data_IF_653289032363
#
_entry.id   IF_653289032363
#
_cell.length_a   1.000
_cell.length_b   1.000
_cell.length_c   1.000
_cell.angle_alpha   90.00
_cell.angle_beta   90.00
_cell.angle_gamma   90.00
#
_symmetry.space_group_name_H-M   'P 1'
#
loop_
_entity.id
_entity.type
_entity.pdbx_description
1 polymer ?
#
# COMPACT_ATOMS: atom_id res chain seq x y z
N UNK A 1 -19.63 11.68 17.62
CA UNK A 1 -19.87 10.54 18.67
C UNK A 1 -18.03 10.21 18.70
N UNK A 2 -17.61 10.01 20.01
CA UNK A 2 -16.17 9.42 19.98
C UNK A 2 -16.55 8.06 19.91
N UNK A 3 -15.76 7.33 19.09
CA UNK A 3 -15.76 5.79 19.39
C UNK A 3 -15.07 4.86 20.09
N UNK A 4 -15.50 4.08 20.88
CA UNK A 4 -15.23 3.59 21.99
C UNK A 4 -13.72 2.32 21.85
N UNK A 5 -13.97 1.64 20.74
CA UNK A 5 -12.82 1.00 20.26
C UNK A 5 -11.35 1.09 19.86
N UNK A 6 -11.37 2.54 19.11
CA UNK A 6 -10.26 2.83 18.90
C UNK A 6 -9.86 3.98 19.69
N UNK A 7 -10.38 4.44 21.01
CA UNK A 7 -9.86 4.90 22.48
C UNK A 7 -9.21 3.79 23.14
N UNK A 8 -9.33 2.82 23.06
CA UNK A 8 -9.14 1.53 24.32
C UNK A 8 -7.64 1.51 24.31
N UNK A 9 -6.84 1.35 23.33
CA UNK A 9 -5.53 1.95 23.16
C UNK A 9 -4.77 3.22 23.61
N UNK A 10 -5.28 4.23 23.53
CA UNK A 10 -4.98 5.50 24.05
C UNK A 10 -5.41 5.71 25.43
N UNK A 11 -6.53 5.08 26.39
CA UNK A 11 -6.53 4.73 27.43
C UNK A 11 -5.72 3.91 28.06
N UNK A 12 -5.71 3.16 27.96
CA UNK A 12 -4.85 1.63 28.29
C UNK A 12 -3.31 2.51 28.42
N UNK A 13 -2.81 3.49 27.83
CA UNK A 13 -1.61 4.12 27.67
C UNK A 13 -1.69 5.38 29.05
N UNK A 14 -2.68 6.08 28.60
CA UNK A 14 -3.05 7.02 29.50
C UNK A 14 -3.10 6.20 31.21
N UNK A 15 -3.94 5.36 31.36
CA UNK A 15 -4.20 4.56 32.31
C UNK A 15 -2.34 4.18 33.10
N UNK A 16 -1.24 3.61 32.53
CA UNK A 16 -0.66 2.97 32.56
C UNK A 16 0.68 4.45 32.79
N UNK A 17 0.87 5.00 31.84
CA UNK A 17 1.92 5.80 31.57
C UNK A 17 1.64 7.38 32.19
N UNK A 18 0.54 8.12 31.43
CA UNK A 18 0.63 9.33 31.85
C UNK A 18 -0.37 9.58 33.55
N UNK A 19 -1.51 9.23 34.01
CA UNK A 19 -1.54 9.08 34.85
C UNK A 19 -1.23 8.63 35.96
N UNK A 20 -0.13 7.75 36.30
CA UNK A 20 0.66 7.46 36.89
C UNK A 20 2.20 8.18 37.06
N UNK A 21 2.50 9.32 36.40
CA UNK A 21 2.94 10.09 36.62
C UNK A 21 3.29 11.29 37.34
N UNK A 22 4.54 11.95 37.78
CA UNK A 22 4.37 12.87 38.85
C UNK A 22 4.25 14.03 38.16
N UNK A 23 4.05 14.03 36.27
CA UNK A 23 3.77 15.21 35.89
C UNK A 23 2.44 16.27 36.55
N UNK A 24 2.45 17.41 36.42
CA UNK A 24 1.57 18.58 36.73
C UNK A 24 0.03 17.90 36.09
N UNK A 25 -1.13 18.03 36.82
CA UNK A 25 -2.25 17.84 36.12
C UNK A 25 -2.79 18.47 35.04
N UNK A 26 -2.46 19.57 34.76
CA UNK A 26 -2.76 20.14 33.40
C UNK A 26 -1.82 19.98 32.45
N UNK A 27 -0.75 19.52 32.50
CA UNK A 27 0.05 18.21 31.54
C UNK A 27 -0.52 17.02 30.99
N UNK A 28 -1.05 15.88 32.28
CA UNK A 28 -1.56 14.58 32.44
C UNK A 28 -3.29 14.75 31.23
N UNK A 29 -3.92 16.48 31.70
CA UNK A 29 -5.25 16.25 30.75
C UNK A 29 -5.02 16.37 29.40
N UNK A 30 -3.79 17.73 29.21
CA UNK A 30 -3.48 17.91 27.78
C UNK A 30 -3.41 16.57 27.07
N UNK A 31 -2.36 15.53 27.74
CA UNK A 31 -1.62 14.50 26.81
C UNK A 31 -2.62 13.64 27.03
N UNK A 32 -3.79 13.21 27.95
CA UNK A 32 -4.93 12.55 27.72
C UNK A 32 -6.02 12.82 26.55
N UNK A 33 -6.13 14.47 26.49
CA UNK A 33 -6.87 14.93 25.44
C UNK A 33 -6.37 14.49 23.88
N UNK A 34 -5.36 14.64 23.77
CA UNK A 34 -4.18 14.53 22.98
C UNK A 34 -4.49 13.26 22.31
N UNK A 35 -3.55 12.70 22.91
CA UNK A 35 -3.72 10.93 22.85
C UNK A 35 -5.69 10.58 22.91
N UNK A 36 -6.25 10.54 22.97
CA UNK A 36 -7.65 10.52 22.86
C UNK A 36 -8.17 10.82 21.38
N UNK A 37 -7.84 12.32 21.04
CA UNK A 37 -7.94 12.78 19.68
C UNK A 37 -7.04 12.17 19.04
N UNK A 38 -6.19 12.13 19.02
CA UNK A 38 -5.14 11.12 17.61
C UNK A 38 -5.45 9.10 17.50
N UNK A 39 -6.32 9.16 18.97
CA UNK A 39 -7.04 7.86 18.44
C UNK A 39 -8.34 7.14 17.53
N UNK A 40 -9.02 8.61 17.37
CA UNK A 40 -9.82 9.32 16.73
C UNK A 40 -10.07 9.26 15.22
N UNK A 41 -8.45 8.84 14.63
CA UNK A 41 -7.67 9.54 13.74
C UNK A 41 -8.98 9.26 11.88
N UNK A 42 -8.95 8.55 12.69
CA UNK A 42 -10.60 7.87 11.18
C UNK A 42 -11.74 8.38 11.07
N UNK A 43 -11.95 8.55 12.67
CA UNK A 43 -13.09 9.93 12.57
C UNK A 43 -13.13 10.90 12.05
N UNK A 44 -11.77 11.83 12.47
CA UNK A 44 -11.25 13.10 11.79
C UNK A 44 -11.58 12.65 10.45
N UNK A 45 -10.77 12.02 9.67
CA UNK A 45 -10.88 11.77 8.43
C UNK A 45 -12.31 11.49 7.70
N UNK A 46 -12.70 10.95 8.17
CA UNK A 46 -14.14 10.92 7.50
C UNK A 46 -15.10 12.22 8.22
N UNK A 47 -14.70 13.30 9.10
CA UNK A 47 -15.46 14.30 9.11
C UNK A 47 -14.77 15.40 8.68
N UNK A 48 -13.74 15.11 7.56
CA UNK A 48 -12.61 15.85 6.54
C UNK A 48 -13.54 16.09 5.20
N UNK A 49 -13.36 15.02 4.45
CA UNK A 49 -13.60 14.35 3.71
C UNK A 49 -15.22 13.54 2.93
N UNK A 50 -15.95 12.71 4.39
CA UNK A 50 -16.77 11.95 4.24
C UNK A 50 -15.73 10.32 4.22
N UNK A 51 -14.89 10.34 3.98
CA UNK A 51 -14.40 9.01 3.75
C UNK A 51 -13.07 8.98 4.58
N UNK A 52 -13.13 7.49 5.33
CA UNK A 52 -11.43 7.49 6.51
C UNK A 52 -10.42 7.59 5.62
N UNK A 53 -10.60 7.25 4.10
CA UNK A 53 -9.11 6.83 3.17
C UNK A 53 -8.75 8.23 3.16
N UNK A 54 -9.70 9.33 3.10
CA UNK A 54 -8.77 10.92 2.36
C UNK A 54 -8.99 11.81 3.49
N UNK A 55 -7.78 11.99 4.33
CA UNK A 55 -7.95 13.03 5.56
C UNK A 55 -7.73 14.35 4.79
N UNK A 56 -7.90 15.32 4.96
CA UNK A 56 -8.50 16.67 3.99
C UNK A 56 -7.96 17.62 4.85
N UNK A 57 -6.54 17.41 6.05
CA UNK A 57 -5.74 18.05 6.63
C UNK A 57 -4.44 18.17 5.96
N UNK A 58 -3.81 19.52 6.18
CA UNK A 58 -2.40 19.78 5.99
C UNK A 58 -1.53 18.40 6.06
N UNK A 59 -0.48 18.26 5.41
CA UNK A 59 0.46 17.35 5.51
C UNK A 59 1.10 17.16 6.98
N UNK A 60 1.53 18.00 7.44
CA UNK A 60 2.05 17.93 9.10
C UNK A 60 1.31 17.87 9.72
N UNK A 61 0.21 18.02 9.91
CA UNK A 61 -0.83 17.55 10.29
C UNK A 61 -1.54 15.99 10.56
N UNK A 62 -1.69 15.45 9.59
CA UNK A 62 -1.35 14.15 8.98
C UNK A 62 -0.43 13.22 9.09
N UNK A 63 1.00 13.17 9.11
CA UNK A 63 2.10 12.67 9.61
C UNK A 63 1.63 12.68 11.34
N UNK A 64 1.60 14.15 12.25
CA UNK A 64 1.22 13.90 13.17
C UNK A 64 0.34 12.91 14.00
N UNK A 65 -0.59 12.92 13.05
CA UNK A 65 -1.85 12.00 13.23
C UNK A 65 -1.46 10.55 13.41
N UNK A 66 -0.98 10.23 12.26
CA UNK A 66 -0.21 8.83 11.80
C UNK A 66 0.96 8.33 13.28
N UNK A 67 2.01 9.76 13.09
CA UNK A 67 3.06 8.91 14.24
C UNK A 67 2.25 8.28 15.65
N UNK A 68 1.21 10.15 15.92
CA UNK A 68 0.77 9.46 17.38
C UNK A 68 -0.11 7.99 17.16
N UNK A 69 -1.33 8.21 16.30
CA UNK A 69 -2.01 6.69 16.17
C UNK A 69 -0.82 5.20 16.14
N UNK A 70 0.38 5.54 15.26
CA UNK A 70 0.75 4.42 15.55
C UNK A 70 1.53 4.04 16.53
N UNK A 71 2.46 5.38 16.83
CA UNK A 71 2.74 5.01 18.79
C UNK A 71 1.64 4.40 19.86
N UNK A 72 0.52 5.09 19.70
CA UNK A 72 -0.68 4.20 20.32
C UNK A 72 -0.67 2.66 19.95
N UNK A 73 -0.79 2.04 18.89
CA UNK A 73 -1.08 1.08 18.27
C UNK A 73 0.19 0.38 18.11
N UNK A 74 1.58 0.85 18.46
CA UNK A 74 2.30 0.13 19.24
C UNK A 74 2.84 -0.03 20.64
N UNK A 75 2.25 1.06 21.35
CA UNK A 75 2.82 1.01 22.85
C UNK A 75 1.66 0.43 23.90
N UNK A 76 0.26 0.04 23.00
CA UNK A 76 -0.38 -0.76 24.01
C UNK A 76 -0.24 -1.99 23.98
N UNK A 77 -0.01 -3.03 23.46
CA UNK A 77 1.07 -3.99 23.05
C UNK A 77 1.99 -4.46 23.90
N UNK A 78 2.76 -3.66 23.81
CA UNK A 78 3.93 -3.59 24.59
C UNK A 78 4.51 -3.66 26.31
N UNK A 79 3.03 -2.33 26.54
CA UNK A 79 2.70 -2.35 27.75
C UNK A 79 1.90 -3.46 28.39
N UNK A 80 0.68 -4.05 27.14
CA UNK A 80 0.49 -5.67 28.02
C UNK A 80 0.94 -6.34 28.38
N UNK A 81 2.46 -6.42 27.42
CA UNK A 81 3.48 -7.30 27.72
C UNK A 81 3.90 -6.99 28.56
N UNK A 82 4.53 -6.09 29.08
CA UNK A 82 5.07 -5.48 30.52
C UNK A 82 3.92 -5.71 31.82
N UNK A 83 2.60 -5.85 31.96
CA UNK A 83 1.74 -6.20 32.89
C UNK A 83 1.66 -7.77 32.69
N UNK A 84 1.41 -8.14 31.47
CA UNK A 84 1.75 -9.95 31.77
C UNK A 84 3.11 -10.15 32.64
N UNK A 85 3.95 -9.96 32.20
CA UNK A 85 5.44 -10.03 32.83
C UNK A 85 5.08 -9.67 34.64
N UNK A 86 4.33 -8.75 34.85
CA UNK A 86 4.10 -8.13 36.66
C UNK A 86 3.42 -9.41 36.53
N UNK A 87 2.43 -9.75 36.38
CA UNK A 87 1.20 -11.07 36.48
C UNK A 87 1.97 -12.17 37.10
N UNK A 88 3.03 -12.31 36.12
CA UNK A 88 3.53 -14.19 36.08
C UNK A 88 4.42 -13.85 37.10
N UNK A 89 5.43 -12.69 37.41
CA UNK A 89 5.93 -12.75 38.40
C UNK A 89 5.29 -12.66 39.98
N UNK A 90 4.17 -12.28 40.08
CA UNK A 90 3.33 -11.74 41.42
C UNK A 90 2.90 -13.65 41.61
N UNK A 91 2.74 -14.75 40.37
CA UNK A 91 1.61 -16.09 40.56
C UNK A 91 3.17 -16.95 41.24
N UNK A 92 4.28 -16.75 40.59
CA UNK A 92 5.72 -17.14 40.80
C UNK A 92 5.99 -17.11 42.44
N UNK A 93 6.73 -18.66 42.75
CA UNK A 93 6.94 -18.02 44.12
C UNK A 93 8.24 -16.89 44.24
N UNK A 94 8.12 -15.79 44.77
CA UNK A 94 9.46 -15.01 44.96
C UNK A 94 8.41 -13.55 45.89
N UNK A 95 9.16 -12.75 45.55
CA UNK A 95 8.90 -11.48 46.54
C UNK A 95 8.17 -10.20 45.21
N UNK A 96 7.49 -10.82 44.82
CA UNK A 96 6.48 -10.34 43.68
C UNK A 96 7.20 -8.86 43.27
N UNK A 97 8.06 -9.38 42.68
CA UNK A 97 8.41 -7.95 42.08
C UNK A 97 7.69 -7.45 40.69
N UNK A 98 7.47 -6.34 40.57
CA UNK A 98 6.79 -5.65 39.79
C UNK A 98 7.94 -4.88 38.89
N UNK A 99 7.39 -4.61 37.79
CA UNK A 99 7.87 -3.88 36.13
C UNK A 99 7.74 -2.43 36.95
N UNK A 100 9.08 -1.74 37.10
CA UNK A 100 9.31 -0.36 37.35
C UNK A 100 8.95 0.44 36.18
N UNK A 101 8.19 1.93 36.86
CA UNK A 101 7.52 2.69 36.19
C UNK A 101 8.56 3.06 34.68
N UNK A 102 10.30 2.86 35.26
CA UNK A 102 10.54 3.28 34.03
C UNK A 102 10.80 2.70 32.49
N UNK A 103 10.52 1.54 32.99
CA UNK A 103 10.18 0.05 31.85
C UNK A 103 9.28 0.62 31.32
N UNK A 104 7.51 1.12 31.57
CA UNK A 104 7.00 1.72 30.60
C UNK A 104 6.95 3.13 30.05
N UNK A 105 7.66 4.10 31.15
CA UNK A 105 8.32 5.26 30.18
C UNK A 105 9.19 4.67 28.88
N UNK A 106 9.78 3.95 29.01
CA UNK A 106 10.99 3.11 28.26
C UNK A 106 10.14 2.79 26.86
N UNK A 107 9.42 1.94 27.13
CA UNK A 107 8.14 0.69 26.16
C UNK A 107 7.42 1.89 25.47
N UNK A 108 6.80 3.05 25.86
CA UNK A 108 5.96 4.32 25.15
C UNK A 108 6.86 5.48 24.34
N UNK A 109 8.28 5.22 25.20
CA UNK A 109 9.50 6.24 24.06
C UNK A 109 9.38 5.55 23.08
N UNK A 110 9.84 4.05 23.01
CA UNK A 110 10.05 3.21 22.38
C UNK A 110 8.86 3.04 20.95
N UNK A 111 7.69 2.94 21.30
CA UNK A 111 6.79 3.07 20.81
C UNK A 111 6.54 4.16 19.39
N UNK A 112 6.81 5.55 20.21
CA UNK A 112 6.69 6.97 19.62
C UNK A 112 7.95 6.64 18.62
N UNK A 113 9.08 6.51 19.07
CA UNK A 113 10.32 6.53 18.10
C UNK A 113 10.17 5.61 16.94
N UNK A 114 9.28 4.30 17.31
CA UNK A 114 8.94 3.03 16.08
C UNK A 114 7.81 3.81 15.19
N UNK A 115 7.49 4.80 15.57
CA UNK A 115 5.77 4.97 15.27
C UNK A 115 6.36 5.86 14.07
N UNK A 116 7.11 7.25 14.56
CA UNK A 116 8.35 8.34 13.88
C UNK A 116 8.80 8.01 12.88
N UNK A 117 9.62 6.51 12.86
CA UNK A 117 10.39 6.20 12.16
C UNK A 117 9.83 5.66 10.78
N UNK A 118 8.43 4.47 11.16
CA UNK A 118 7.58 3.65 10.31
C UNK A 118 7.06 4.98 9.74
N UNK A 119 6.44 6.05 10.35
CA UNK A 119 5.71 7.12 8.91
C UNK A 119 6.82 7.75 8.27
N UNK A 120 8.32 7.90 8.51
CA UNK A 120 9.16 8.53 7.85
C UNK A 120 10.17 7.57 6.65
N UNK A 121 9.53 6.22 7.25
CA UNK A 121 9.61 5.13 5.97
C UNK A 121 9.03 5.01 4.92
N UNK A 122 7.31 5.60 5.28
CA UNK A 122 6.11 5.38 4.36
C UNK A 122 5.95 6.75 3.85
N UNK A 123 6.59 7.64 4.03
CA UNK A 123 6.26 9.01 3.15
C UNK A 123 7.42 9.54 2.76
N UNK A 124 8.58 8.56 2.52
CA UNK A 124 9.76 8.76 1.39
C UNK A 124 9.22 8.40 0.72
N UNK A 125 10.11 9.38 -0.48
CA UNK A 125 10.10 8.78 -2.36
C UNK A 125 10.34 7.01 -2.29
N UNK A 126 9.99 6.30 -2.86
CA UNK A 126 10.96 4.74 -2.77
C UNK A 126 12.07 4.62 -3.51
N UNK A 127 12.94 3.68 -3.00
CA UNK A 127 13.75 3.32 -3.66
C UNK A 127 14.01 2.43 -4.47
N UNK A 128 14.65 2.59 -5.79
CA UNK A 128 14.55 1.35 -6.67
C UNK A 128 14.59 -0.18 -6.24
N UNK A 129 13.79 -1.06 -6.84
CA UNK A 129 14.01 -2.68 -6.71
C UNK A 129 14.19 -2.89 -8.00
N UNK A 130 14.81 -4.10 -8.46
CA UNK A 130 15.46 -5.06 -9.36
C UNK A 130 14.53 -6.08 -9.30
N UNK A 131 13.79 -6.52 -9.82
CA UNK A 131 13.08 -7.77 -10.11
C UNK A 131 13.63 -8.51 -11.51
N UNK A 132 14.09 -9.83 -11.44
CA UNK A 132 14.50 -10.35 -12.42
C UNK A 132 13.83 -11.43 -12.30
N UNK A 133 12.73 -11.81 -13.58
CA UNK A 133 11.61 -12.36 -13.89
C UNK A 133 11.71 -13.82 -15.25
N UNK A 134 12.31 -15.25 -14.88
CA UNK A 134 12.14 -16.26 -15.70
C UNK A 134 10.91 -16.17 -16.68
N UNK A 135 10.29 -16.09 -17.73
CA UNK A 135 9.21 -16.58 -18.39
C UNK A 135 9.51 -17.36 -19.56
N UNK A 136 8.95 -18.37 -19.46
CA UNK A 136 8.96 -19.11 -20.08
C UNK A 136 8.28 -18.86 -21.99
N UNK A 137 9.16 -19.34 -22.92
CA UNK A 137 8.40 -18.73 -24.21
C UNK A 137 8.94 -17.75 -24.75
N UNK A 138 9.41 -16.76 -23.81
CA UNK A 138 9.78 -15.44 -23.94
C UNK A 138 10.59 -15.41 -25.18
N UNK A 139 9.90 -14.09 -26.23
CA UNK A 139 10.59 -13.89 -27.31
C UNK A 139 12.09 -13.35 -27.32
N UNK A 140 12.91 -13.97 -28.40
CA UNK A 140 14.12 -13.29 -28.05
C UNK A 140 14.06 -11.51 -28.17
N UNK A 141 13.82 -10.60 -28.73
CA UNK A 141 13.26 -9.30 -28.62
C UNK A 141 12.70 -8.96 -27.34
N UNK A 142 12.22 -9.48 -26.94
CA UNK A 142 12.13 -9.50 -24.80
C UNK A 142 12.84 -9.93 -23.64
N UNK A 143 14.22 -10.22 -24.38
CA UNK A 143 15.11 -10.54 -23.56
C UNK A 143 15.80 -9.49 -22.99
N UNK A 144 15.86 -9.51 -21.68
CA UNK A 144 16.43 -8.18 -20.78
C UNK A 144 14.97 -6.73 -20.97
N UNK A 145 13.75 -7.18 -21.25
CA UNK A 145 12.70 -6.25 -21.44
C UNK A 145 12.35 -5.71 -20.14
N UNK A 146 12.31 -4.66 -19.80
CA UNK A 146 12.26 -3.71 -18.59
C UNK A 146 10.95 -3.33 -18.27
N UNK A 147 10.13 -3.36 -17.40
CA UNK A 147 8.38 -2.98 -16.60
C UNK A 147 8.76 -2.40 -15.97
N UNK A 148 8.51 -1.23 -15.33
CA UNK A 148 8.83 -0.50 -14.21
C UNK A 148 7.18 -0.75 -13.64
N UNK A 149 7.14 -1.34 -12.96
CA UNK A 149 5.98 -1.47 -12.05
C UNK A 149 5.38 -0.70 -10.45
N UNK A 150 4.57 0.11 -10.84
CA UNK A 150 4.08 0.92 -10.04
C UNK A 150 3.12 0.71 -9.29
N UNK A 151 2.52 1.05 -7.88
CA UNK A 151 1.39 0.28 -7.50
C UNK A 151 1.31 1.43 -6.33
N UNK A 152 -0.40 1.52 -6.09
CA UNK A 152 -0.72 1.65 -4.44
C UNK A 152 0.23 3.42 -4.32
N UNK A 153 -0.35 3.98 -5.01
CA UNK A 153 0.41 5.98 -5.33
C UNK A 153 -0.48 6.56 -4.10
N UNK A 154 -1.86 6.52 -4.16
CA UNK A 154 -2.35 6.70 -2.95
C UNK A 154 -2.63 8.56 -2.87
N UNK A 155 -2.11 9.16 -4.10
CA UNK A 155 -2.01 10.62 -3.93
C UNK A 155 -2.81 11.43 -3.58
N UNK A 156 -2.55 11.99 -2.34
CA UNK A 156 -3.45 12.71 -1.43
C UNK A 156 -2.73 14.05 -0.55
N UNK A 157 -3.34 14.52 0.32
CA UNK A 157 -2.70 15.43 1.43
C UNK A 157 -0.97 14.56 1.80
N UNK A 158 -1.40 13.93 2.09
CA UNK A 158 0.15 12.39 2.42
C UNK A 158 0.92 12.71 1.81
N UNK A 159 1.09 12.24 0.16
CA UNK A 159 1.35 12.44 -1.07
C UNK A 159 1.22 13.40 -1.45
N UNK A 160 1.40 14.68 -2.20
CA UNK A 160 0.76 15.50 -2.72
C UNK A 160 1.59 15.72 -4.14
N UNK A 161 1.08 16.89 -4.91
CA UNK A 161 2.16 17.03 -6.08
C UNK A 161 3.42 16.92 -7.02
N UNK A 162 4.33 17.85 -5.37
CA UNK A 162 6.06 17.73 -5.06
C UNK A 162 6.29 16.05 -5.25
N UNK A 163 5.61 15.16 -4.45
CA UNK A 163 6.02 13.83 -4.40
C UNK A 163 5.69 13.15 -5.47
N UNK A 164 4.55 13.54 -6.30
CA UNK A 164 4.33 13.03 -7.26
C UNK A 164 5.21 13.40 -8.16
N UNK A 165 5.75 14.22 -8.69
CA UNK A 165 6.76 14.79 -9.41
C UNK A 165 7.96 14.66 -9.19
N UNK A 166 8.66 14.37 -8.11
CA UNK A 166 10.30 13.39 -7.84
C UNK A 166 9.33 12.19 -8.17
N UNK A 167 8.69 11.58 -8.02
CA UNK A 167 8.42 9.76 -8.52
C UNK A 167 8.30 9.79 -10.03
N UNK A 168 7.49 10.50 -10.61
CA UNK A 168 7.67 11.17 -11.93
C UNK A 168 9.11 10.98 -12.77
N UNK A 169 10.07 12.10 -12.25
CA UNK A 169 11.03 12.58 -12.12
C UNK A 169 11.94 11.06 -12.39
N UNK A 170 12.32 10.33 -10.96
CA UNK A 170 12.49 9.09 -10.85
C UNK A 170 12.46 8.03 -11.75
N UNK A 171 10.84 8.02 -11.97
CA UNK A 171 10.72 6.73 -12.63
C UNK A 171 11.17 7.09 -14.33
N UNK A 172 11.03 7.79 -14.79
CA UNK A 172 11.74 8.78 -15.97
C UNK A 172 13.25 8.28 -16.29
N UNK A 173 13.93 8.54 -15.12
CA UNK A 173 15.17 8.06 -15.31
C UNK A 173 15.64 6.93 -15.05
N UNK A 174 14.83 6.50 -14.96
CA UNK A 174 15.36 4.68 -15.00
C UNK A 174 14.87 4.23 -16.26
N UNK A 175 14.60 4.93 -17.06
CA UNK A 175 14.81 4.43 -18.08
C UNK A 175 14.09 3.31 -19.21
N UNK A 176 13.21 2.96 -18.73
CA UNK A 176 12.06 1.32 -18.69
C UNK A 176 11.20 1.61 -19.68
N UNK A 177 11.55 0.17 -20.44
CA UNK A 177 10.88 0.09 -21.65
C UNK A 177 9.20 0.14 -21.66
N UNK A 178 8.11 -0.17 -20.68
CA UNK A 178 7.46 0.15 -20.53
C UNK A 178 6.96 0.78 -18.65
N UNK A 179 5.93 1.44 -18.52
CA UNK A 179 5.33 1.76 -17.26
C UNK A 179 3.70 1.00 -17.12
N UNK A 180 3.79 0.24 -16.00
CA UNK A 180 2.97 -0.64 -15.62
C UNK A 180 1.98 0.12 -14.16
N UNK A 181 0.82 0.81 -13.80
CA UNK A 181 0.23 1.14 -12.66
C UNK A 181 -1.00 -0.05 -12.06
N UNK A 182 -0.67 -0.43 -11.19
CA UNK A 182 -1.48 -1.75 -10.70
C UNK A 182 -2.32 -0.85 -9.56
N UNK A 183 -2.93 0.08 -9.86
CA UNK A 183 -4.39 1.01 -9.36
C UNK A 183 -3.93 1.36 -7.96
N UNK A 184 -5.04 1.86 -7.39
CA UNK A 184 -5.03 2.63 -5.97
C UNK A 184 -3.98 4.33 -6.56
N UNK A 185 -4.42 4.50 -7.51
CA UNK A 185 -3.88 6.13 -7.81
C UNK A 185 -4.20 7.08 -6.64
N UNK A 186 -5.03 7.01 -6.29
CA UNK A 186 -5.47 8.75 -5.50
C UNK A 186 -6.07 7.56 -4.07
N UNK A 187 -6.46 8.96 -3.05
CA UNK A 187 -7.38 8.99 -1.67
C UNK A 187 -8.27 10.27 -1.95
N UNK A 188 -9.48 10.67 -2.45
CA UNK A 188 -10.32 11.83 -2.58
C UNK A 188 -11.16 11.77 -3.81
N UNK A 189 -11.74 12.65 -3.80
CA UNK A 189 -12.78 13.06 -4.59
C UNK A 189 -11.94 14.27 -5.95
N UNK A 190 -11.93 13.72 -7.32
CA UNK A 190 -11.22 14.10 -8.49
C UNK A 190 -11.11 15.96 -8.60
N UNK A 191 -12.17 16.43 -7.85
CA UNK A 191 -11.79 18.09 -7.52
C UNK A 191 -11.26 18.61 -6.75
N UNK A 192 -11.18 17.77 -5.49
CA UNK A 192 -9.57 18.10 -4.36
C UNK A 192 -8.75 17.53 -5.19
N UNK A 193 -8.27 16.37 -6.02
CA UNK A 193 -6.64 15.72 -6.33
C UNK A 193 -6.16 16.53 -7.34
N UNK A 194 -6.94 16.57 -8.77
CA UNK A 194 -6.32 16.83 -10.01
C UNK A 194 -5.55 17.55 -10.01
N UNK A 195 -4.95 18.84 -9.04
CA UNK A 195 -3.76 19.22 -9.12
C UNK A 195 -2.54 17.95 -8.28
N UNK A 196 -2.53 17.61 -7.40
CA UNK A 196 -2.05 16.21 -7.02
C UNK A 196 -1.70 15.11 -8.03
N UNK A 197 -2.48 14.79 -8.94
CA UNK A 197 -2.04 14.01 -10.02
C UNK A 197 -1.73 14.27 -11.22
N UNK A 198 -2.09 15.65 -12.07
CA UNK A 198 -1.18 16.20 -12.96
C UNK A 198 0.07 15.75 -13.37
N UNK A 199 1.22 15.72 -12.25
CA UNK A 199 2.50 15.14 -12.73
C UNK A 199 2.12 14.22 -13.20
N UNK A 200 1.46 13.05 -13.11
CA UNK A 200 1.80 11.95 -13.72
C UNK A 200 1.49 11.63 -15.34
N UNK A 201 0.89 13.41 -15.85
CA UNK A 201 1.02 13.12 -17.18
C UNK A 201 2.78 13.26 -17.67
N UNK A 202 4.03 13.35 -16.97
CA UNK A 202 4.88 13.73 -17.70
C UNK A 202 5.46 12.25 -17.72
N UNK A 203 5.04 10.96 -16.91
CA UNK A 203 5.55 9.53 -17.01
C UNK A 203 5.35 9.18 -18.41
N UNK A 204 6.72 8.77 -19.05
CA UNK A 204 6.43 8.63 -20.18
C UNK A 204 7.58 7.23 -20.40
N UNK A 205 7.43 6.41 -21.27
CA UNK A 205 8.16 4.87 -21.75
C UNK A 205 7.89 4.78 -23.17
N UNK A 206 9.15 4.12 -23.71
CA UNK A 206 8.82 3.60 -25.24
C UNK A 206 7.50 3.09 -25.71
N UNK A 207 7.01 1.96 -24.82
CA UNK A 207 5.74 0.91 -24.88
C UNK A 207 4.77 1.61 -24.19
N UNK A 208 4.90 2.69 -23.75
CA UNK A 208 3.44 3.69 -23.32
C UNK A 208 3.68 3.10 -21.85
N UNK A 209 2.30 4.30 -21.20
CA UNK A 209 2.05 3.92 -19.47
C UNK A 209 0.47 2.76 -19.62
N UNK A 210 0.96 1.80 -19.04
CA UNK A 210 -0.32 1.06 -18.80
C UNK A 210 -0.93 1.08 -17.41
N UNK A 211 -2.23 1.08 -17.10
CA UNK A 211 -3.11 0.83 -15.79
C UNK A 211 -3.78 -0.18 -15.82
N UNK A 212 -4.78 -0.79 -14.50
CA UNK A 212 -5.65 -0.86 -14.02
C UNK A 212 -6.22 -0.19 -13.13
N UNK A 213 -8.09 0.15 -12.64
CA UNK A 213 -7.94 -0.01 -11.35
C UNK A 213 -7.61 -0.13 -10.29
N UNK A 214 -7.64 0.28 -9.28
CA UNK A 214 -7.78 -0.82 -7.66
C UNK A 214 -8.78 -0.40 -7.33
N UNK A 215 -8.88 -0.56 -5.80
CA UNK A 215 -10.14 -0.30 -5.27
C UNK A 215 -10.45 1.05 -5.03
N UNK A 216 -9.56 1.93 -4.70
CA UNK A 216 -9.75 3.25 -4.78
C UNK A 216 -10.29 4.33 -5.63
N UNK A 217 -10.23 3.91 -6.88
CA UNK A 217 -10.51 4.39 -7.77
C UNK A 217 -12.40 4.37 -7.73
N UNK A 218 -13.05 3.24 -7.37
CA UNK A 218 -14.26 2.75 -7.16
C UNK A 218 -14.68 3.94 -5.80
N UNK A 219 -13.79 3.88 -4.68
CA UNK A 219 -14.13 4.46 -3.62
C UNK A 219 -14.62 6.14 -3.74
N UNK A 220 -14.14 6.77 -4.77
CA UNK A 220 -14.18 7.99 -4.74
C UNK A 220 -14.24 8.97 -6.33
N UNK A 221 -15.39 7.92 -6.97
CA UNK A 221 -16.15 8.06 -8.50
C UNK A 221 -14.79 7.00 -9.71
N UNK A 222 -15.51 6.40 -9.84
CA UNK A 222 -14.44 5.34 -10.95
C UNK A 222 -14.98 6.05 -12.39
N UNK A 223 -15.83 6.55 -12.62
CA UNK A 223 -16.06 6.97 -13.86
C UNK A 223 -15.11 8.16 -14.10
N UNK A 224 -15.35 9.31 -13.53
CA UNK A 224 -14.39 10.29 -13.27
C UNK A 224 -13.09 10.21 -13.36
N UNK A 225 -12.69 9.21 -12.24
CA UNK A 225 -10.99 8.83 -12.15
C UNK A 225 -10.74 8.44 -13.18
N UNK A 226 -10.85 7.47 -13.60
CA UNK A 226 -10.76 6.46 -15.31
C UNK A 226 -10.52 7.69 -16.47
N UNK A 227 -11.73 8.30 -16.65
CA UNK A 227 -11.78 9.19 -17.36
C UNK A 227 -10.77 10.18 -17.72
N UNK A 228 -10.32 10.96 -16.28
CA UNK A 228 -9.04 11.64 -16.05
C UNK A 228 -7.74 11.32 -16.26
N UNK A 229 -7.66 9.79 -15.60
CA UNK A 229 -6.36 9.40 -15.84
C UNK A 229 -5.58 8.62 -17.68
N UNK A 230 -6.69 8.26 -18.08
CA UNK A 230 -6.70 8.61 -19.61
C UNK A 230 -6.66 9.69 -19.94
N UNK A 231 -6.72 10.81 -19.49
CA UNK A 231 -6.77 12.46 -20.14
C UNK A 231 -5.37 12.56 -19.91
N UNK A 232 -4.91 12.28 -19.06
CA UNK A 232 -3.01 12.01 -18.51
C UNK A 232 -2.11 11.61 -19.59
N UNK A 233 -2.75 10.55 -20.11
CA UNK A 233 -1.98 9.73 -21.33
C UNK A 233 -2.03 8.20 -20.84
N UNK A 234 -2.65 7.96 -19.61
CA UNK A 234 -2.40 6.63 -19.14
C UNK A 234 -3.48 6.04 -19.76
N UNK A 235 -3.03 4.60 -20.56
CA UNK A 235 -3.67 3.82 -21.04
C UNK A 235 -4.05 2.75 -20.39
N UNK A 236 -5.47 2.65 -20.45
CA UNK A 236 -6.42 1.68 -19.06
C UNK A 236 -6.77 0.14 -20.06
N UNK A 237 -6.45 -0.61 -19.04
CA UNK A 237 -6.70 -2.27 -19.56
C UNK A 237 -7.39 -2.49 -18.54
N UNK A 238 -9.11 -2.20 -18.85
CA UNK A 238 -10.15 -2.63 -18.29
C UNK A 238 -10.85 -4.00 -18.34
N UNK A 239 -10.59 -5.43 -18.19
CA UNK A 239 -10.79 -6.37 -18.69
C UNK A 239 -10.09 -6.86 -20.22
N UNK A 240 -9.24 -6.01 -20.50
CA UNK A 240 -8.58 -5.66 -22.28
C UNK A 240 -6.88 -6.15 -22.18
N UNK A 241 -6.45 -6.34 -23.41
CA UNK A 241 -4.55 -6.31 -23.37
C UNK A 241 -4.58 -5.45 -24.77
N UNK A 242 -3.13 -5.45 -24.52
CA UNK A 242 -2.37 -4.63 -25.62
C UNK A 242 -1.22 -6.10 -25.92
N UNK A 243 -0.74 -5.92 -27.15
CA UNK A 243 0.29 -6.65 -27.80
C UNK A 243 1.36 -6.20 -28.42
N UNK A 244 2.67 -6.24 -27.19
CA UNK A 244 3.75 -5.72 -28.15
C UNK A 244 4.73 -6.71 -29.07
N UNK A 245 4.49 -5.71 -29.60
CA UNK A 245 6.01 -6.78 -31.14
C UNK A 245 7.46 -6.17 -30.57
N UNK A 246 8.06 -7.51 -31.49
CA UNK A 246 9.71 -7.11 -31.27
C UNK A 246 10.47 -8.00 -32.03
N UNK A 247 10.85 -8.02 -32.94
CA UNK A 247 11.41 -9.19 -33.72
C UNK A 247 11.09 -10.34 -34.34
N UNK A 248 9.18 -9.74 -34.49
CA UNK A 248 8.77 -10.69 -35.16
C UNK A 248 8.08 -11.85 -33.68
N UNK A 249 8.52 -11.28 -32.68
CA UNK A 249 7.88 -12.29 -31.45
C UNK A 249 6.81 -10.76 -30.56
N UNK A 250 6.11 -11.71 -30.01
CA UNK A 250 4.32 -11.03 -29.43
C UNK A 250 4.82 -11.33 -27.64
N UNK A 251 4.87 -9.86 -26.83
CA UNK A 251 4.63 -10.26 -25.45
C UNK A 251 3.07 -9.23 -25.65
N UNK A 252 2.07 -10.19 -24.67
CA UNK A 252 0.76 -9.51 -23.89
C UNK A 252 0.56 -9.17 -22.76
N UNK A 253 0.28 -7.94 -22.81
CA UNK A 253 0.43 -7.16 -21.16
C UNK A 253 -1.39 -6.97 -21.67
N UNK A 254 -2.02 -7.97 -20.30
CA UNK A 254 -3.31 -7.96 -20.10
C UNK A 254 -3.64 -7.16 -18.74
N UNK A 255 -4.85 -6.29 -18.53
CA UNK A 255 -5.48 -6.25 -17.59
C UNK A 255 -6.61 -6.58 -17.24
N UNK A 256 -6.99 -6.41 -15.96
CA UNK A 256 -8.60 -6.91 -15.33
C UNK A 256 -8.89 -5.63 -14.67
N UNK A 257 -9.99 -5.24 -14.29
CA UNK A 257 -10.96 -4.31 -13.25
C UNK A 257 -10.57 -5.33 -11.94
N UNK A 258 -11.08 -4.29 -10.74
CA UNK A 258 -10.59 -4.39 -9.47
C UNK A 258 -11.95 -5.25 -8.76
N UNK A 259 -11.79 -5.64 -7.94
CA UNK A 259 -13.14 -6.91 -7.23
C UNK A 259 -14.36 -5.75 -6.97
N UNK A 260 -13.51 -4.78 -6.39
CA UNK A 260 -14.82 -3.53 -6.23
C UNK A 260 -15.67 -3.20 -7.26
N UNK A 261 -15.73 -3.62 -8.57
CA UNK A 261 -16.33 -3.46 -9.20
C UNK A 261 -17.62 -3.92 -8.96
N UNK A 262 -17.63 -5.45 -8.32
CA UNK A 262 -18.90 -6.30 -7.96
C UNK A 262 -19.94 -5.26 -7.32
N UNK A 263 -19.73 -4.40 -6.11
CA UNK A 263 -20.43 -3.79 -5.46
C UNK A 263 -20.89 -2.42 -5.76
N UNK A 264 -20.08 -1.86 -7.42
CA UNK A 264 -20.68 -0.74 -7.56
C UNK A 264 -20.94 -0.49 -8.96
N UNK A 265 -21.71 -1.42 -9.52
CA UNK A 265 -22.14 -1.91 -10.97
C UNK A 265 -21.42 -1.81 -11.54
N UNK A 266 -20.16 -1.74 -12.07
CA UNK A 266 -19.15 -1.97 -13.20
C UNK A 266 -18.53 -3.11 -13.38
N UNK A 267 -17.92 -3.30 -14.65
CA UNK A 267 -17.59 -4.50 -15.16
C UNK A 267 -16.80 -5.02 -14.42
N UNK A 268 -17.08 -6.38 -13.34
CA UNK A 268 -16.25 -7.42 -13.12
C UNK A 268 -14.73 -7.74 -13.52
N UNK A 269 -14.00 -7.89 -12.86
CA UNK A 269 -12.51 -8.71 -13.61
C UNK A 269 -13.51 -9.93 -14.18
N UNK A 270 -13.16 -9.84 -15.40
CA UNK A 270 -12.90 -10.77 -16.42
C UNK A 270 -11.83 -10.85 -17.03
N UNK A 271 -10.97 -12.00 -16.92
CA UNK A 271 -9.48 -12.20 -17.76
C UNK A 271 -10.05 -13.24 -18.57
N UNK A 272 -10.90 -14.28 -18.97
CA UNK A 272 -11.55 -14.26 -20.38
C UNK A 272 -11.93 -13.53 -21.26
N UNK A 273 -12.08 -12.26 -21.10
CA UNK A 273 -12.41 -11.01 -22.02
C UNK A 273 -11.23 -10.42 -22.14
N UNK A 274 -10.51 -10.49 -21.02
CA UNK A 274 -9.02 -9.71 -21.37
C UNK A 274 -8.11 -10.22 -22.21
N UNK A 275 -8.52 -11.73 -22.13
CA UNK A 275 -7.44 -12.53 -23.48
C UNK A 275 -8.17 -12.65 -24.85
N UNK A 276 -9.39 -12.43 -24.57
CA UNK A 276 -10.14 -12.45 -26.23
C UNK A 276 -9.42 -12.20 -27.11
N UNK A 277 -9.20 -12.91 -28.13
CA UNK A 277 -8.15 -12.72 -29.23
C UNK A 277 -6.49 -12.43 -29.50
N UNK A 278 -6.29 -12.54 -28.26
CA UNK A 278 -4.82 -12.22 -27.78
C UNK A 278 -3.87 -13.59 -28.50
N UNK A 279 -2.56 -12.90 -28.75
CA UNK A 279 -2.03 -14.28 -30.03
C UNK A 279 -1.95 -15.63 -29.45
N UNK A 280 -2.44 -16.67 -30.03
CA UNK A 280 -2.05 -17.63 -29.10
C UNK A 280 -0.21 -17.98 -28.72
N UNK A 281 -0.20 -18.82 -27.85
CA UNK A 281 1.37 -19.20 -27.16
C UNK A 281 2.42 -17.54 -27.36
N UNK A 282 1.59 -16.36 -27.51
CA UNK A 282 2.38 -15.24 -26.82
C UNK A 282 2.55 -15.32 -24.97
N UNK A 283 3.68 -14.72 -24.41
CA UNK A 283 3.48 -14.95 -22.91
C UNK A 283 2.65 -13.95 -22.69
N UNK A 284 1.98 -13.55 -21.75
CA UNK A 284 1.22 -12.84 -20.48
C UNK A 284 1.19 -12.87 -19.32
N UNK A 285 1.78 -10.97 -19.52
CA UNK A 285 1.89 -10.57 -18.07
C UNK A 285 0.33 -9.99 -17.83
N UNK A 286 -0.33 -10.17 -16.65
CA UNK A 286 -1.15 -10.06 -16.09
C UNK A 286 -0.85 -8.59 -15.57
N UNK A 287 -2.01 -7.48 -15.15
CA UNK A 287 -1.91 -6.31 -14.40
C UNK A 287 -3.13 -6.85 -13.38
N UNK A 288 -3.40 -6.72 -12.41
CA UNK A 288 -4.59 -7.31 -11.39
C UNK A 288 -4.04 -6.52 -10.03
N UNK A 289 -5.13 -5.71 -9.68
CA UNK A 289 -4.40 -5.02 -8.33
C UNK A 289 -4.52 -6.01 -7.43
N UNK A 290 -5.30 -6.98 -7.62
CA UNK A 290 -5.84 -7.40 -5.73
C UNK A 290 -4.78 -9.14 -6.24
N UNK A 291 -4.22 -9.38 -5.08
CA UNK A 291 -3.14 -11.15 -5.65
C UNK A 291 -3.72 -12.19 -5.50
N UNK A 292 -5.32 -12.24 -4.97
CA UNK A 292 -6.01 -12.94 -4.31
C UNK A 292 -6.70 -13.80 -5.61
N UNK A 293 -6.81 -13.80 -6.68
CA UNK A 293 -6.98 -14.37 -8.10
C UNK A 293 -6.03 -14.87 -8.63
N UNK A 294 -4.67 -15.24 -8.48
CA UNK A 294 -3.32 -15.50 -9.27
C UNK A 294 -3.69 -17.46 -9.43
N UNK A 295 -4.10 -17.65 -8.45
CA UNK A 295 -4.54 -19.68 -8.80
C UNK A 295 -4.95 -19.39 -10.16
N UNK A 296 -6.41 -18.32 -10.08
CA UNK A 296 -7.35 -18.51 -11.40
C UNK A 296 -6.27 -17.86 -12.78
N UNK A 297 -5.75 -16.90 -12.46
CA UNK A 297 -4.19 -16.22 -13.49
C UNK A 297 -3.12 -17.26 -14.37
N UNK A 298 -3.14 -18.12 -13.55
CA UNK A 298 -2.11 -18.91 -13.49
C UNK A 298 -2.89 -20.26 -14.59
N UNK A 299 -3.66 -20.33 -14.54
CA UNK A 299 -5.24 -21.75 -15.27
C UNK A 299 -5.00 -20.87 -16.69
N UNK A 300 -4.85 -19.53 -16.37
CA UNK A 300 -5.61 -19.33 -18.29
C UNK A 300 -4.17 -19.20 -18.81
N UNK A 301 -3.25 -19.43 -18.47
CA UNK A 301 -1.71 -19.53 -19.06
C UNK A 301 -1.01 -18.17 -18.48
N UNK A 302 -1.33 -17.29 -17.74
CA UNK A 302 -0.25 -15.87 -17.37
C UNK A 302 0.94 -16.31 -16.85
N UNK A 303 1.92 -16.03 -17.36
CA UNK A 303 3.44 -16.35 -16.87
C UNK A 303 3.52 -14.85 -15.81
N UNK A 304 3.49 -13.99 -15.97
CA UNK A 304 3.37 -12.88 -14.71
C UNK A 304 1.98 -12.09 -14.56
N UNK A 305 2.00 -11.93 -12.98
CA UNK A 305 1.10 -11.34 -12.58
C UNK A 305 1.36 -10.26 -11.55
N UNK A 306 1.46 -8.98 -12.32
CA UNK A 306 1.75 -7.66 -10.91
C UNK A 306 0.63 -6.98 -10.57
N UNK A 307 0.69 -7.34 -8.81
CA UNK A 307 -0.28 -6.96 -8.34
C UNK A 307 0.13 -5.67 -6.72
N UNK A 308 -0.67 -4.92 -6.19
CA UNK A 308 -0.33 -4.46 -5.45
C UNK A 308 -1.30 -4.48 -4.17
N UNK A 309 -2.02 -3.60 -3.73
CA UNK A 309 -3.42 -3.43 -2.51
C UNK A 309 -2.86 -3.94 -1.47
N UNK A 310 -2.06 -4.78 -1.22
CA UNK A 310 -1.77 -5.49 0.43
C UNK A 310 -0.73 -4.28 1.23
N UNK A 311 -0.06 -3.42 0.53
CA UNK A 311 1.37 -2.49 0.82
C UNK A 311 2.60 -3.32 1.38
N UNK A 312 2.64 -4.58 1.49
CA UNK A 312 3.56 -5.58 2.26
C UNK A 312 3.31 -5.99 3.35
N UNK A 313 1.71 -5.30 4.00
CA UNK A 313 1.55 -5.58 5.32
C UNK A 313 1.88 -4.81 6.16
N UNK A 314 2.76 -3.54 5.87
CA UNK A 314 2.95 -2.31 6.46
C UNK A 314 4.13 -2.77 7.41
N UNK A 315 3.81 -3.42 7.98
CA UNK A 315 4.71 -3.75 9.15
C UNK A 315 5.31 -5.41 9.37
N UNK A 316 6.35 -5.50 9.43
CA UNK A 316 6.64 -7.28 8.99
C UNK A 316 6.26 -7.95 10.41
N UNK A 317 5.58 -9.14 10.11
CA UNK A 317 4.85 -9.93 11.20
C UNK A 317 2.87 -9.25 11.40
N UNK A 318 3.05 -7.92 11.23
CA UNK A 318 1.53 -8.02 10.68
C UNK A 318 1.10 -8.53 9.40
N UNK A 319 1.76 -7.98 8.42
CA UNK A 319 1.85 -8.81 7.10
C UNK A 319 0.81 -10.67 7.28
N UNK A 320 1.22 -11.57 8.56
CA UNK A 320 0.37 -12.29 8.68
C UNK A 320 -1.13 -12.46 9.30
N UNK A 321 -1.11 -11.58 9.82
CA UNK A 321 -2.77 -10.77 9.92
C UNK A 321 -3.83 -10.66 8.80
N UNK A 322 -3.22 -10.15 7.45
CA UNK A 322 -3.46 -9.78 6.61
C UNK A 322 -3.82 -10.84 5.18
N UNK A 323 -2.86 -11.48 5.67
CA UNK A 323 -2.71 -12.90 4.31
C UNK A 323 -3.60 -13.33 3.97
N UNK A 324 -4.59 -13.92 4.77
CA UNK A 324 -5.88 -14.59 4.75
C UNK A 324 -6.46 -14.18 3.73
N UNK A 325 -6.68 -12.64 3.72
CA UNK A 325 -7.50 -12.40 3.04
C UNK A 325 -6.71 -12.12 1.68
N UNK A 326 -6.07 -12.38 1.76
CA UNK A 326 -5.05 -11.57 -0.07
C UNK A 326 -4.63 -13.55 -0.30
N UNK A 327 -5.20 -14.07 0.36
CA UNK A 327 -5.00 -15.71 -0.17
C UNK A 327 -3.37 -16.36 -0.14
N UNK A 328 -3.03 -15.51 1.16
CA UNK A 328 -1.67 -15.67 1.50
C UNK A 328 -0.60 -14.91 0.97
N UNK A 329 -0.67 -14.33 -0.23
CA UNK A 329 -0.01 -13.40 -0.99
C UNK A 329 0.15 -11.63 -0.21
N UNK A 330 0.82 -11.36 -0.01
CA UNK A 330 1.45 -10.19 0.92
C UNK A 330 2.36 -9.28 0.35
N UNK A 331 3.76 -10.00 0.10
CA UNK A 331 4.91 -9.16 -0.45
C UNK A 331 6.05 -9.68 -1.62
N UNK A 332 6.11 -9.40 -2.18
CA UNK A 332 7.10 -9.81 -2.95
C UNK A 332 7.01 -10.72 -4.03
N UNK A 333 7.69 -11.91 -4.47
CA UNK A 333 7.50 -12.98 -5.44
C UNK A 333 7.20 -14.19 -4.81
N UNK A 334 6.61 -15.00 -5.66
CA UNK A 334 5.54 -15.93 -5.46
C UNK A 334 5.46 -16.77 -7.09
N UNK A 335 5.57 -18.37 -6.62
CA UNK A 335 5.29 -18.95 -7.45
C UNK A 335 4.26 -19.55 -7.16
N UNK A 336 2.81 -19.64 -8.14
CA UNK A 336 1.71 -20.03 -8.47
C UNK A 336 1.63 -20.96 -9.84
N UNK A 337 1.57 -21.82 -10.01
CA UNK A 337 1.18 -23.11 -10.74
C UNK A 337 2.03 -22.75 -12.09
N UNK A 338 3.21 -22.36 -12.17
CA UNK A 338 4.05 -22.17 -13.17
C UNK A 338 4.34 -20.54 -13.56
N UNK A 339 3.26 -20.00 -12.84
CA UNK A 339 3.37 -18.05 -12.94
C UNK A 339 3.55 -17.66 -12.03
N UNK A 340 4.56 -16.67 -12.16
CA UNK A 340 5.68 -15.71 -11.33
C UNK A 340 4.17 -14.90 -10.89
N UNK A 341 3.57 -14.75 -9.64
CA UNK A 341 3.02 -13.65 -8.90
C UNK A 341 3.85 -12.42 -8.33
N UNK A 342 4.04 -11.36 -8.63
CA UNK A 342 4.82 -10.18 -7.96
C UNK A 342 3.73 -9.13 -7.18
N UNK A 343 3.98 -9.45 -6.05
CA UNK A 343 3.00 -8.39 -4.73
C UNK A 343 3.99 -7.15 -4.47
N UNK A 344 3.83 -6.42 -4.86
CA UNK A 344 4.15 -5.04 -4.68
C UNK A 344 3.92 -4.57 -3.08
N UNK A 345 5.05 -4.05 -2.75
CA UNK A 345 4.79 -3.22 -0.92
C UNK A 345 3.92 -2.01 -1.43
N UNK A 346 3.93 -1.24 -2.80
CA UNK A 346 3.38 -0.24 -2.85
C UNK A 346 4.45 1.11 -3.26
N UNK A 347 3.99 1.80 -4.17
CA UNK A 347 5.16 2.81 -4.33
C UNK A 347 5.12 3.76 -3.19
N UNK A 348 3.09 4.09 -2.82
CA UNK A 348 3.27 4.99 -1.52
C UNK A 348 1.94 3.88 -0.43
N UNK A 349 1.02 4.67 0.18
CA UNK A 349 0.28 3.56 0.92
C UNK A 349 -0.99 5.02 1.44
N UNK A 350 -2.30 4.31 1.70
CA UNK A 350 -2.99 5.36 2.26
C UNK A 350 -2.82 5.81 3.73
N UNK A 351 -3.07 6.82 3.76
CA UNK A 351 -2.92 7.82 4.44
C UNK A 351 -3.50 7.84 5.74
N UNK A 352 -4.94 7.01 6.22
CA UNK A 352 -5.41 6.09 7.34
C UNK A 352 -4.43 5.09 7.78
N UNK A 353 -3.28 4.46 7.70
CA UNK A 353 -2.57 3.80 8.44
C UNK A 353 -0.94 4.20 7.91
N UNK A 354 -0.72 4.97 7.89
CA UNK A 354 1.00 5.37 7.11
C UNK A 354 2.05 5.00 7.70
N UNK A 355 1.92 3.73 8.11
CA UNK A 355 3.24 3.16 8.98
C UNK A 355 4.08 1.79 8.30
N UNK A 356 5.57 2.09 8.17
CA UNK A 356 6.23 0.78 7.46
C UNK A 356 7.38 0.63 8.34
N UNK A 357 7.45 -0.59 8.64
CA UNK A 357 8.39 -1.43 9.42
C UNK A 357 8.89 -2.77 8.61
N UNK A 358 10.15 -2.47 8.41
CA UNK A 358 10.75 -4.01 7.66
C UNK A 358 10.01 -4.33 6.15
N UNK A 359 9.11 -3.35 5.73
CA UNK A 359 8.14 -3.41 4.45
C UNK A 359 8.25 -1.86 3.70
N UNK A 360 9.82 -1.70 2.97
CA UNK A 360 9.78 -0.26 2.38
C UNK A 360 9.01 -0.38 1.20
N UNK A 361 8.65 0.58 0.81
CA UNK A 361 7.78 1.20 -0.51
C UNK A 361 8.82 0.75 -1.79
N UNK A 362 8.31 0.98 -2.89
CA UNK A 362 8.88 0.23 -3.84
C UNK A 362 8.82 0.71 -5.14
N UNK A 363 9.73 1.35 -6.05
CA UNK A 363 10.01 1.18 -7.62
C UNK A 363 10.49 0.24 -8.00
N UNK A 364 9.61 -0.60 -8.41
CA UNK A 364 9.81 -1.50 -8.62
C UNK A 364 10.10 -2.19 -10.59
N UNK A 365 11.48 -2.60 -10.88
CA UNK A 365 11.56 -2.96 -11.82
C UNK A 365 11.82 -4.10 -12.24
N UNK A 366 11.10 -4.34 -13.10
CA UNK A 366 10.69 -5.89 -13.23
C UNK A 366 11.83 -6.38 -14.56
N UNK A 367 12.85 -7.09 -14.77
CA UNK A 367 13.80 -7.07 -16.12
C UNK A 367 12.74 -8.63 -16.25
N UNK A 368 12.38 -9.04 -17.77
CA UNK A 368 12.04 -10.14 -18.14
C UNK A 368 13.09 -10.71 -18.31
N UNK A 369 13.65 -12.33 -18.34
CA UNK A 369 14.54 -13.14 -18.88
C UNK A 369 13.96 -14.45 -19.41
N UNK A 370 14.48 -15.08 -20.68
CA UNK A 370 13.98 -16.02 -21.00
C UNK A 370 14.43 -16.89 -19.91
N UNK A 371 13.36 -18.23 -19.60
CA UNK A 371 13.86 -19.16 -18.97
C UNK A 371 14.57 -20.17 -19.84
N UNK A 372 15.66 -21.04 -19.05
CA UNK A 372 16.20 -22.10 -19.69
C UNK A 372 15.90 -23.35 -20.34
#
# INVERSE_FOLDING_TARGET
MIRLIPSLPALYVVARVVWPSPWPLALKLGLTAFLLAASQYHLWSRLSSGSVFAPEFPRPVVILFNVAFGALALAAPMLVALDVVTLVCWILPGDGWTVPMGWRYAAALAALVLAAVAVSQAVRVPPLKDVTVAIPDLPRGFEGYTILHLSDLHISRLFPAEWAETVVARANALGTDLIAVTGDFIDGSLAARRTDVEPLRGLTAPDGVWAVPGNHEYFFDYDAWMGHLAGLGIRLLANAHTVLTRDGGALVVAGVTDRSALSTGHPRPDLAAALAGAPAGAPVVLLDHQPASAARAAAYGVRLQLSGHTHGGMIRGLDRLVARGNAGFVSGAYRVQGMLLYVSNGTALWPGFALRLGRPSELTRIILRRSA
#
